data_IF_143776355614
#
_entry.id   IF_143776355614
#
_cell.length_a   1.000
_cell.length_b   1.000
_cell.length_c   1.000
_cell.angle_alpha   90.00
_cell.angle_beta   90.00
_cell.angle_gamma   90.00
#
_symmetry.space_group_name_H-M   'P 1'
#
loop_
_entity.id
_entity.type
_entity.pdbx_description
1 polymer ?
#
# COMPACT_ATOMS: atom_id res chain seq x y z
N UNK A 1 11.21 24.54 1.04
CA UNK A 1 11.17 24.92 2.76
C UNK A 1 10.11 23.58 2.79
N UNK A 2 10.78 22.71 3.33
CA UNK A 2 10.59 21.40 4.08
C UNK A 2 9.59 21.59 5.18
N UNK A 3 8.28 21.38 5.35
CA UNK A 3 7.49 21.37 6.91
C UNK A 3 8.15 20.49 7.75
N UNK A 4 8.22 20.64 9.24
CA UNK A 4 8.56 20.22 10.08
C UNK A 4 7.85 18.87 10.37
N UNK A 5 6.65 18.10 9.63
CA UNK A 5 6.15 17.55 9.82
C UNK A 5 6.80 16.30 8.97
N UNK A 6 6.99 17.17 7.67
CA UNK A 6 7.95 15.91 6.90
C UNK A 6 9.22 15.79 7.27
N UNK A 7 9.71 16.61 7.52
CA UNK A 7 11.47 16.46 8.11
C UNK A 7 11.34 15.27 9.52
N UNK A 8 10.25 15.28 10.68
CA UNK A 8 10.28 14.61 11.62
C UNK A 8 9.46 13.19 11.12
N UNK A 9 8.71 12.77 10.20
CA UNK A 9 8.48 11.53 9.67
C UNK A 9 9.72 11.15 8.70
N UNK A 10 10.49 11.48 7.94
CA UNK A 10 11.48 10.83 7.25
C UNK A 10 12.95 10.84 8.27
N UNK A 11 12.68 11.55 8.96
CA UNK A 11 13.62 11.22 10.50
C UNK A 11 13.47 10.32 11.72
N UNK A 12 12.06 9.89 11.55
CA UNK A 12 11.99 8.83 12.15
C UNK A 12 12.61 7.49 11.91
N UNK A 13 13.04 6.88 13.03
CA UNK A 13 13.45 5.53 12.66
C UNK A 13 12.44 4.51 12.67
N UNK A 14 12.11 3.90 11.69
CA UNK A 14 10.97 2.78 11.85
C UNK A 14 11.58 1.53 12.23
N UNK A 15 10.75 0.80 13.59
CA UNK A 15 11.02 -0.34 14.58
C UNK A 15 11.23 -1.74 13.70
N UNK A 16 10.87 -1.31 12.40
CA UNK A 16 10.65 -2.39 11.69
C UNK A 16 12.09 -2.86 10.53
N UNK A 17 12.75 -1.82 10.21
CA UNK A 17 13.68 -1.42 9.11
C UNK A 17 14.53 -0.80 10.24
N UNK A 18 14.45 -0.50 10.98
CA UNK A 18 15.74 0.43 12.21
C UNK A 18 16.37 1.35 11.46
N UNK A 19 16.02 2.18 10.50
CA UNK A 19 16.71 2.93 9.66
C UNK A 19 15.39 4.24 9.43
N UNK A 20 15.82 5.63 9.63
CA UNK A 20 15.26 6.45 8.91
C UNK A 20 14.77 7.09 7.51
N UNK A 21 13.59 7.20 6.78
CA UNK A 21 14.16 6.98 5.01
C UNK A 21 14.91 8.16 4.37
N UNK A 22 15.85 9.11 5.48
CA UNK A 22 16.47 10.08 4.87
C UNK A 22 18.01 9.32 5.25
N UNK A 23 18.24 8.54 6.33
CA UNK A 23 19.55 7.78 6.24
C UNK A 23 19.63 6.95 5.37
N UNK A 24 18.37 6.08 4.69
CA UNK A 24 18.13 5.24 3.56
C UNK A 24 18.27 5.90 2.16
N UNK A 25 17.77 7.30 1.85
CA UNK A 25 17.99 7.70 0.42
C UNK A 25 19.03 8.19 0.41
N UNK A 26 19.72 9.03 1.34
CA UNK A 26 20.02 10.41 1.65
C UNK A 26 21.87 9.62 2.24
N UNK A 27 21.91 8.22 2.67
CA UNK A 27 23.11 7.52 3.75
C UNK A 27 23.55 8.69 4.60
N UNK A 28 23.10 9.94 5.23
CA UNK A 28 23.01 10.47 6.10
C UNK A 28 21.73 10.90 6.98
N UNK A 29 21.71 11.20 7.78
CA UNK A 29 20.82 12.13 8.71
C UNK A 29 20.67 13.40 8.70
N UNK A 30 19.83 14.29 8.11
CA UNK A 30 20.41 15.73 7.98
C UNK A 30 20.04 16.22 9.50
N UNK A 31 20.85 17.26 9.58
CA UNK A 31 20.34 18.07 10.46
C UNK A 31 20.10 19.78 10.26
N UNK A 32 18.69 20.23 10.87
CA UNK A 32 18.38 21.41 10.92
C UNK A 32 19.75 22.53 10.51
N UNK A 33 20.76 22.11 11.65
CA UNK A 33 21.94 23.23 11.51
C UNK A 33 23.23 22.52 10.83
N UNK A 34 23.95 22.96 9.72
CA UNK A 34 24.60 22.16 9.08
C UNK A 34 25.44 23.70 8.89
N UNK A 35 27.11 24.24 9.94
CA UNK A 35 28.07 24.91 9.88
C UNK A 35 29.12 24.23 8.34
N UNK A 36 29.39 24.63 7.28
CA UNK A 36 29.96 24.11 6.61
C UNK A 36 31.86 24.25 7.02
N UNK A 37 32.58 23.31 7.55
CA UNK A 37 33.53 23.46 7.60
C UNK A 37 34.55 22.33 7.02
N UNK A 38 35.04 23.27 5.82
CA UNK A 38 35.73 22.35 4.71
C UNK A 38 37.47 22.24 5.07
N UNK A 39 38.17 21.36 5.26
CA UNK A 39 39.33 20.96 4.93
C UNK A 39 39.73 19.73 4.38
N UNK A 40 38.80 19.02 3.71
CA UNK A 40 39.24 17.98 2.80
C UNK A 40 38.96 17.81 2.06
N UNK A 41 39.77 17.31 1.09
CA UNK A 41 39.29 17.14 -0.74
C UNK A 41 38.44 16.44 -0.54
N UNK A 42 37.64 16.68 -2.28
CA UNK A 42 35.69 16.71 -2.11
C UNK A 42 35.97 15.28 -2.55
N UNK A 43 36.74 14.34 -3.26
CA UNK A 43 36.79 12.91 -3.98
C UNK A 43 36.44 12.16 -3.42
N UNK A 44 37.56 11.86 -2.26
CA UNK A 44 37.43 10.78 -1.28
C UNK A 44 36.11 10.74 -0.19
N UNK A 45 35.52 11.28 -0.24
CA UNK A 45 34.32 11.64 0.85
C UNK A 45 33.15 10.99 -0.46
N UNK A 46 33.37 11.79 -0.99
CA UNK A 46 31.69 11.35 -2.23
C UNK A 46 32.10 9.66 -2.36
N UNK A 47 33.27 9.81 -2.66
CA UNK A 47 33.46 8.27 -2.94
C UNK A 47 33.39 7.27 -1.66
N UNK A 48 32.99 7.29 -0.88
CA UNK A 48 32.88 6.71 0.80
C UNK A 48 31.11 7.05 1.33
N UNK A 49 31.04 7.98 0.94
CA UNK A 49 29.63 8.07 0.76
C UNK A 49 28.55 7.39 -0.02
N UNK A 50 28.84 7.16 -1.60
CA UNK A 50 28.57 6.28 -2.39
C UNK A 50 28.26 5.07 -2.30
N UNK A 51 29.14 4.71 -1.46
CA UNK A 51 29.77 2.97 -0.94
C UNK A 51 28.64 2.70 -0.07
N UNK A 52 28.65 3.66 1.19
CA UNK A 52 27.81 4.09 2.09
C UNK A 52 26.36 3.48 1.42
N UNK A 53 25.96 4.51 0.61
CA UNK A 53 24.67 4.50 0.04
C UNK A 53 24.05 3.20 -1.06
N UNK A 54 24.67 2.27 -1.89
CA UNK A 54 25.01 1.09 -2.06
C UNK A 54 24.75 0.04 -1.30
N UNK A 55 25.75 0.37 0.18
CA UNK A 55 25.48 -0.86 0.78
C UNK A 55 24.34 -1.08 1.72
N UNK A 56 23.82 0.42 2.34
CA UNK A 56 23.18 0.04 2.69
C UNK A 56 21.45 0.22 2.01
N UNK A 57 21.20 0.16 0.74
CA UNK A 57 20.53 -0.21 -0.15
C UNK A 57 20.47 -1.31 -0.24
N UNK A 58 21.83 -2.00 -0.27
CA UNK A 58 21.17 -3.79 -0.50
C UNK A 58 20.44 -4.33 1.09
N UNK A 59 21.36 -3.57 2.01
CA UNK A 59 20.81 -4.25 3.24
C UNK A 59 19.26 -4.06 3.70
N UNK A 60 18.91 -3.06 2.93
CA UNK A 60 17.27 -2.95 3.30
C UNK A 60 16.82 -3.21 2.66
N UNK A 61 16.69 -3.43 0.65
CA UNK A 61 16.66 -4.83 0.16
C UNK A 61 16.01 -6.18 1.30
N UNK A 62 16.60 -6.56 1.66
CA UNK A 62 16.86 -7.69 2.36
C UNK A 62 15.41 -7.25 3.42
N UNK A 63 16.06 -6.36 4.27
CA UNK A 63 15.32 -6.35 5.64
C UNK A 63 13.33 -5.95 4.92
N UNK A 64 13.43 -5.45 3.52
CA UNK A 64 11.93 -5.00 2.95
C UNK A 64 11.43 -6.27 3.06
N UNK A 65 12.38 -7.40 2.34
CA UNK A 65 11.40 -8.53 2.07
C UNK A 65 11.30 -9.46 2.81
N UNK A 66 11.97 -9.37 4.68
CA UNK A 66 11.99 -10.00 5.32
C UNK A 66 10.70 -9.79 6.31
N UNK A 67 10.54 -7.97 6.70
CA UNK A 67 9.47 -7.34 6.90
C UNK A 67 8.38 -7.97 6.13
N UNK A 68 8.34 -8.06 4.98
CA UNK A 68 7.54 -8.12 4.29
C UNK A 68 6.74 -9.44 4.63
N UNK A 69 7.38 -10.94 4.78
CA UNK A 69 7.60 -11.90 4.79
C UNK A 69 6.57 -12.29 6.18
N UNK A 70 7.19 -11.75 7.23
CA UNK A 70 6.62 -11.79 8.70
C UNK A 70 5.24 -11.35 8.54
N UNK A 71 5.03 -9.65 8.38
CA UNK A 71 3.49 -9.55 8.08
C UNK A 71 2.53 -10.46 7.04
N UNK A 72 3.31 -10.95 6.30
CA UNK A 72 1.99 -11.64 5.65
C UNK A 72 1.99 -13.06 6.27
N UNK A 73 2.98 -13.54 6.82
CA UNK A 73 2.69 -14.81 8.26
C UNK A 73 1.40 -14.27 8.89
N UNK A 74 1.94 -13.32 9.47
CA UNK A 74 1.01 -12.96 10.62
C UNK A 74 -0.39 -12.44 10.10
N UNK A 75 -0.53 -11.33 9.03
CA UNK A 75 -1.80 -11.63 8.53
C UNK A 75 -2.46 -12.55 8.28
N UNK A 76 -1.89 -13.68 7.57
CA UNK A 76 -2.00 -15.36 6.99
C UNK A 76 -2.74 -15.90 8.83
N UNK A 77 -2.14 -15.95 9.83
CA UNK A 77 -2.17 -16.54 10.98
C UNK A 77 -4.02 -17.08 11.07
N UNK A 78 -4.62 -15.60 11.07
CA UNK A 78 -6.01 -16.09 11.40
C UNK A 78 -7.08 -15.77 9.69
N UNK A 79 -6.35 -16.02 8.47
CA UNK A 79 -6.99 -16.15 7.27
C UNK A 79 -7.54 -17.52 7.19
N UNK A 80 -9.09 -17.49 7.10
CA UNK A 80 -10.01 -18.63 6.59
C UNK A 80 -9.50 -19.19 5.05
N UNK A 81 -9.37 -20.73 5.09
CA UNK A 81 -9.68 -21.05 3.42
C UNK A 81 -10.33 -20.43 2.89
N UNK A 82 -9.93 -20.09 1.66
CA UNK A 82 -10.80 -19.51 0.92
C UNK A 82 -12.02 -20.85 0.81
N UNK A 83 -13.20 -20.09 0.56
CA UNK A 83 -14.63 -20.88 0.00
C UNK A 83 -14.37 -21.18 -0.99
N UNK A 84 -14.91 -22.81 -1.43
CA UNK A 84 -14.75 -23.70 -3.29
C UNK A 84 -16.04 -22.40 -4.06
N UNK A 85 -15.68 -21.83 -4.69
CA UNK A 85 -16.50 -20.40 -5.30
C UNK A 85 -15.67 -21.03 -6.64
N UNK A 86 -17.38 -21.22 -7.31
CA UNK A 86 -17.00 -21.70 -8.86
C UNK A 86 -17.81 -20.84 -9.74
N UNK A 87 -17.66 -20.72 -10.97
CA UNK A 87 -18.60 -20.24 -12.04
C UNK A 87 -19.87 -20.39 -12.01
N UNK A 88 -20.73 -19.49 -12.16
CA UNK A 88 -22.17 -19.95 -12.15
C UNK A 88 -22.83 -19.53 -10.52
N UNK A 89 -21.93 -19.83 -9.73
CA UNK A 89 -22.18 -19.96 -8.01
C UNK A 89 -22.82 -18.45 -7.81
N UNK A 90 -23.65 -17.95 -6.70
CA UNK A 90 -24.27 -17.09 -6.66
C UNK A 90 -23.66 -15.85 -5.50
N UNK A 91 -23.39 -14.98 -5.63
CA UNK A 91 -22.81 -14.47 -4.19
C UNK A 91 -23.40 -12.96 -3.68
N UNK A 92 -23.13 -12.27 -2.88
CA UNK A 92 -23.68 -11.78 -1.91
C UNK A 92 -22.31 -10.39 -1.69
N UNK A 93 -22.58 -9.15 -2.29
CA UNK A 93 -21.76 -8.07 -2.52
C UNK A 93 -22.13 -7.28 -0.98
N UNK A 94 -20.91 -7.22 -0.44
CA UNK A 94 -20.91 -5.82 0.98
C UNK A 94 -21.07 -4.61 0.29
N UNK A 95 -22.03 -3.57 1.29
CA UNK A 95 -22.44 -2.73 0.35
C UNK A 95 -21.05 -1.53 1.28
N UNK A 96 -20.14 -1.95 1.79
CA UNK A 96 -19.38 -0.85 2.69
C UNK A 96 -18.33 -0.33 1.90
N UNK A 97 -17.78 -0.76 0.54
CA UNK A 97 -16.96 0.08 -0.31
C UNK A 97 -17.60 0.00 -1.66
N UNK A 98 -18.97 0.39 -1.54
CA UNK A 98 -19.63 0.24 -2.90
C UNK A 98 -20.13 2.21 -3.10
N UNK A 99 -20.01 2.30 -3.82
CA UNK A 99 -20.55 3.98 -4.37
C UNK A 99 -22.09 3.56 -4.84
N UNK A 100 -22.67 3.93 -3.45
CA UNK A 100 -24.13 3.93 -3.82
C UNK A 100 -24.75 4.75 -3.81
N UNK A 101 -25.87 4.91 -4.72
CA UNK A 101 -26.94 6.27 -5.04
C UNK A 101 -27.14 7.35 -3.93
N UNK A 102 -26.34 8.40 -4.24
CA UNK A 102 -26.24 9.71 -3.35
C UNK A 102 -27.83 9.99 -3.23
N UNK A 103 -28.61 10.16 -1.75
CA UNK A 103 -30.15 10.17 -1.65
C UNK A 103 -30.44 9.41 -0.27
N UNK A 104 -29.75 8.34 -0.01
CA UNK A 104 -30.34 8.08 1.87
C UNK A 104 -28.64 8.01 2.60
N UNK A 105 -28.78 7.87 3.78
CA UNK A 105 -28.18 7.59 4.97
C UNK A 105 -27.33 6.32 4.89
N UNK A 106 -26.10 6.14 4.61
CA UNK A 106 -26.12 4.70 4.35
C UNK A 106 -26.39 3.21 5.47
N UNK A 107 -27.01 4.44 6.50
CA UNK A 107 -27.09 3.46 8.09
C UNK A 107 -28.61 3.03 7.57
N UNK A 108 -29.06 2.91 6.30
CA UNK A 108 -30.43 2.62 5.95
C UNK A 108 -30.58 1.45 4.72
N UNK A 109 -28.97 1.21 4.28
CA UNK A 109 -28.78 0.25 3.07
C UNK A 109 -28.82 -0.95 4.13
N UNK A 110 -29.11 -1.99 3.25
CA UNK A 110 -28.68 -3.30 3.39
C UNK A 110 -27.31 -3.79 3.52
N UNK A 111 -27.12 -3.90 4.39
CA UNK A 111 -25.26 -4.82 4.54
C UNK A 111 -24.80 -5.35 3.46
N UNK A 112 -25.57 -5.92 2.87
CA UNK A 112 -25.38 -6.79 1.07
C UNK A 112 -26.37 -6.61 0.06
N UNK A 113 -26.12 -6.64 -0.91
CA UNK A 113 -27.03 -6.28 -1.88
C UNK A 113 -26.84 -7.67 -2.90
N UNK A 114 -28.03 -7.51 -3.30
CA UNK A 114 -28.72 -8.85 -3.97
C UNK A 114 -27.70 -9.99 -4.55
N UNK A 115 -27.62 -11.27 -4.86
CA UNK A 115 -26.67 -12.60 -5.25
C UNK A 115 -26.43 -12.21 -6.83
N UNK A 116 -25.00 -12.02 -7.36
CA UNK A 116 -24.33 -11.82 -8.21
C UNK A 116 -23.87 -12.91 -8.98
N UNK A 117 -23.92 -13.67 -9.84
CA UNK A 117 -23.85 -14.85 -10.59
C UNK A 117 -22.14 -14.36 -10.65
N UNK A 118 -21.50 -14.99 -10.78
CA UNK A 118 -20.11 -15.66 -10.86
C UNK A 118 -19.78 -15.82 -12.58
N UNK A 119 -18.79 -14.90 -13.14
CA UNK A 119 -18.63 -15.40 -14.55
C UNK A 119 -17.30 -16.15 -14.71
N UNK A 120 -16.17 -15.38 -14.04
CA UNK A 120 -15.16 -16.07 -13.72
C UNK A 120 -14.23 -16.16 -12.72
N UNK A 121 -13.58 -16.78 -12.13
CA UNK A 121 -12.73 -17.16 -11.19
C UNK A 121 -11.29 -17.31 -11.13
N UNK A 122 -10.79 -16.29 -10.24
CA UNK A 122 -9.13 -16.03 -10.49
C UNK A 122 -8.89 -16.35 -9.01
N UNK A 123 -8.69 -18.17 -8.72
CA UNK A 123 -8.32 -18.08 -7.42
C UNK A 123 -7.05 -17.69 -7.18
N UNK A 124 -6.03 -17.67 -7.52
CA UNK A 124 -4.59 -16.92 -7.01
C UNK A 124 -4.70 -15.90 -6.73
N UNK A 125 -5.85 -14.94 -6.94
CA UNK A 125 -5.48 -13.72 -6.42
C UNK A 125 -6.60 -13.47 -5.80
N UNK A 126 -7.43 -13.92 -5.28
CA UNK A 126 -8.87 -14.44 -4.69
C UNK A 126 -9.61 -13.14 -5.69
N UNK A 127 -9.67 -13.14 -6.76
CA UNK A 127 -10.54 -12.06 -7.71
C UNK A 127 -11.55 -12.99 -8.55
N UNK A 128 -12.86 -12.42 -8.64
CA UNK A 128 -14.01 -12.51 -9.28
C UNK A 128 -14.64 -12.04 -10.12
N UNK A 129 -15.25 -12.18 -11.52
CA UNK A 129 -15.71 -11.75 -12.23
C UNK A 129 -17.43 -11.74 -12.36
N UNK A 130 -18.41 -10.54 -12.09
CA UNK A 130 -19.64 -10.97 -11.50
C UNK A 130 -20.35 -10.69 -12.63
N UNK A 131 -21.61 -11.18 -13.27
CA UNK A 131 -22.34 -10.92 -14.19
C UNK A 131 -22.96 -9.18 -14.07
N UNK A 132 -22.65 -8.28 -14.45
CA UNK A 132 -23.44 -6.79 -14.36
C UNK A 132 -25.07 -7.34 -14.28
N UNK A 133 -25.97 -6.83 -13.82
CA UNK A 133 -27.31 -6.75 -13.31
C UNK A 133 -27.45 -5.32 -13.77
N UNK A 134 -28.21 -5.01 -15.08
CA UNK A 134 -29.13 -3.49 -15.25
C UNK A 134 -29.12 -2.77 -14.27
N UNK A 135 -30.07 -3.68 -13.50
CA UNK A 135 -30.80 -2.96 -12.50
C UNK A 135 -29.62 -2.14 -11.71
N UNK A 136 -28.64 -2.45 -11.24
CA UNK A 136 -27.53 -1.30 -10.65
C UNK A 136 -27.11 0.25 -11.56
N UNK A 137 -27.39 0.24 -12.79
CA UNK A 137 -26.96 1.00 -13.60
C UNK A 137 -27.89 2.44 -12.95
N UNK A 138 -28.99 2.29 -12.47
CA UNK A 138 -29.13 3.35 -11.75
C UNK A 138 -29.14 3.85 -10.82
N UNK A 139 -28.50 3.12 -10.01
CA UNK A 139 -28.22 3.39 -8.32
C UNK A 139 -26.27 3.40 -8.57
N UNK A 140 -25.86 2.91 -9.23
CA UNK A 140 -24.18 3.33 -9.40
C UNK A 140 -23.54 3.99 -10.27
N UNK A 141 -23.83 5.23 -9.80
CA UNK A 141 -22.66 6.10 -11.23
C UNK A 141 -21.21 5.73 -10.64
N UNK A 142 -21.34 4.61 -11.71
CA UNK A 142 -19.06 4.22 -12.14
C UNK A 142 -18.43 5.35 -12.42
N UNK A 143 -17.75 5.89 -11.50
CA UNK A 143 -16.37 7.13 -12.14
C UNK A 143 -15.86 6.49 -12.70
N UNK A 144 -15.93 6.29 -13.71
CA UNK A 144 -14.46 5.78 -14.89
C UNK A 144 -13.44 6.74 -14.57
N UNK A 145 -12.69 6.96 -13.61
CA UNK A 145 -11.18 8.10 -13.74
C UNK A 145 -10.16 7.23 -14.76
N UNK A 146 -10.38 7.97 -15.87
CA UNK A 146 -9.85 7.88 -16.87
C UNK A 146 -8.90 9.29 -17.06
N UNK A 147 -7.43 9.27 -16.41
CA UNK A 147 -6.72 9.92 -17.04
C UNK A 147 -5.18 9.46 -16.24
N UNK A 148 -4.03 8.84 -17.37
CA UNK A 148 -2.76 8.47 -17.47
C UNK A 148 -2.22 10.10 -16.95
#
# INVERSE_FOLDING_TARGET
>A
KISLTEFAINSSISTSIEYAPFELNGGYMPTILKEVRGKNSPSQEIKKFAKAVLINMAVIYNMIIEVRVFQTQQANKHRLPEPDIKVNNFIYLVTKNLNLSKGRSSKLYSKYIEPFKIVEVRPKFSNYHLKHLLVLQLDITVVTDHHR
#
